data_IF_508130706015
#
_entry.id   IF_508130706015
#
_cell.length_a   1.000
_cell.length_b   1.000
_cell.length_c   1.000
_cell.angle_alpha   90.00
_cell.angle_beta   90.00
_cell.angle_gamma   90.00
#
_symmetry.space_group_name_H-M   'P 1'
#
loop_
_entity.id
_entity.type
_entity.pdbx_description
1 polymer ?
#
# COMPACT_ATOMS: atom_id res chain seq x y z
N UNK A 1 -13.43 1.92 14.52
CA UNK A 1 -12.69 0.58 13.45
C UNK A 1 -11.49 0.15 13.60
N UNK A 2 -10.80 -0.62 13.72
CA UNK A 2 -9.49 -0.27 13.47
C UNK A 2 -9.48 -0.37 11.15
N UNK A 3 -8.10 -0.03 10.94
CA UNK A 3 -8.02 0.14 9.82
C UNK A 3 -6.69 -0.26 9.41
N UNK A 4 -6.01 -0.92 8.07
CA UNK A 4 -4.82 -1.45 7.71
C UNK A 4 -3.82 -0.22 7.44
N UNK A 5 -2.73 -0.16 8.45
CA UNK A 5 -1.52 0.29 7.95
C UNK A 5 -0.65 -0.10 7.09
N UNK A 6 -0.42 -1.43 6.89
CA UNK A 6 0.43 -2.12 6.40
C UNK A 6 0.58 -4.09 6.77
N UNK A 7 1.15 -4.75 5.19
CA UNK A 7 1.58 -6.04 5.67
C UNK A 7 2.58 -6.04 5.37
N UNK A 8 3.98 -6.01 6.13
CA UNK A 8 4.95 -6.31 6.17
C UNK A 8 5.82 -7.52 6.03
N UNK A 9 6.35 -8.35 4.84
CA UNK A 9 6.74 -9.16 5.13
C UNK A 9 8.38 -9.29 5.43
N UNK A 10 8.85 -9.78 6.75
CA UNK A 10 9.81 -9.10 7.34
C UNK A 10 11.01 -10.90 7.59
N UNK A 11 12.47 -10.59 8.58
CA UNK A 11 12.74 -11.91 9.13
C UNK A 11 13.68 -10.92 9.97
N UNK A 12 13.36 -12.11 10.95
CA UNK A 12 14.11 -12.00 12.63
C UNK A 12 15.53 -11.48 12.47
N UNK A 13 16.27 -10.40 13.49
CA UNK A 13 17.20 -9.80 13.25
C UNK A 13 17.79 -8.97 11.88
N UNK A 14 16.38 -8.44 11.27
CA UNK A 14 17.10 -7.16 10.34
C UNK A 14 15.64 -6.82 9.88
N UNK A 15 15.42 -5.71 8.93
CA UNK A 15 14.10 -5.28 8.17
C UNK A 15 14.18 -5.83 7.02
N UNK A 16 12.93 -6.12 6.57
CA UNK A 16 13.24 -6.51 4.91
C UNK A 16 12.27 -5.98 4.16
N UNK A 17 12.92 -5.03 3.50
CA UNK A 17 12.14 -3.41 2.69
C UNK A 17 13.13 -3.65 1.32
N UNK A 18 12.17 -2.47 -0.19
CA UNK A 18 13.08 -2.32 -0.88
C UNK A 18 13.39 -3.42 -1.88
N UNK A 19 13.25 -4.49 -1.63
CA UNK A 19 13.56 -5.69 -2.26
C UNK A 19 13.60 -5.77 -4.29
N UNK A 20 14.46 -6.09 -4.73
CA UNK A 20 14.58 -6.09 -6.42
C UNK A 20 14.05 -7.66 -7.07
N UNK A 21 13.62 -7.82 -8.23
CA UNK A 21 13.35 -5.63 -9.03
C UNK A 21 11.99 -4.94 -7.96
N UNK A 22 12.19 -3.92 -8.47
CA UNK A 22 11.15 -2.79 -8.05
C UNK A 22 9.77 -3.88 -8.86
N UNK A 23 8.73 -3.44 -7.93
CA UNK A 23 7.42 -4.29 -8.73
C UNK A 23 7.16 -2.84 -9.28
N UNK A 24 6.08 -3.30 -10.14
CA UNK A 24 4.80 -1.96 -11.06
C UNK A 24 3.95 -1.92 -10.72
N UNK A 25 3.60 -0.62 -10.30
CA UNK A 25 2.28 -0.70 -9.73
C UNK A 25 1.39 0.34 -10.48
N UNK A 26 -0.05 -0.89 -10.49
CA UNK A 26 -1.06 -0.08 -10.96
C UNK A 26 -2.45 0.25 -10.51
N UNK A 27 -2.79 1.71 -9.91
CA UNK A 27 -3.89 1.86 -9.78
C UNK A 27 -5.01 1.16 -9.19
N UNK A 28 -5.23 0.54 -8.18
CA UNK A 28 -6.58 -0.13 -8.41
C UNK A 28 -8.22 0.99 -8.75
N UNK A 29 -9.22 0.43 -9.47
CA UNK A 29 -10.57 0.84 -9.28
C UNK A 29 -11.37 -0.04 -9.02
N UNK A 30 -12.96 0.21 -9.16
CA UNK A 30 -14.13 -0.13 -9.15
C UNK A 30 -14.15 -1.15 -7.33
N UNK A 31 -14.86 -2.45 -7.17
CA UNK A 31 -14.28 -3.48 -6.17
C UNK A 31 -13.40 -3.09 -5.17
N UNK A 32 -12.14 -3.05 -6.01
CA UNK A 32 -10.77 -2.96 -4.92
C UNK A 32 -10.62 -1.41 -5.03
N UNK A 33 -10.68 -0.71 -5.28
CA UNK A 33 -10.53 0.56 -4.77
C UNK A 33 -11.65 0.71 -4.00
N UNK A 34 -12.69 0.18 -3.32
CA UNK A 34 -14.03 0.42 -2.51
C UNK A 34 -13.72 -0.12 -1.54
N UNK A 35 -12.82 -1.23 -1.43
CA UNK A 35 -12.81 -2.26 -0.49
C UNK A 35 -11.12 -1.74 0.08
N UNK A 36 -10.51 -1.35 -0.70
CA UNK A 36 -9.19 -0.65 0.01
C UNK A 36 -9.51 0.62 0.58
N UNK A 37 -10.48 1.74 -0.44
CA UNK A 37 -10.51 2.64 0.65
C UNK A 37 -11.14 3.17 2.02
N UNK A 38 -11.81 2.10 2.36
CA UNK A 38 -12.56 1.90 3.47
C UNK A 38 -12.37 1.08 4.59
N UNK A 39 -11.10 -0.20 3.94
CA UNK A 39 -10.61 -0.83 4.95
C UNK A 39 -8.75 -0.40 5.20
N UNK A 40 -7.96 -0.11 4.03
CA UNK A 40 -6.90 0.77 4.44
C UNK A 40 -7.14 1.68 4.02
N UNK A 41 -7.73 3.29 4.38
CA UNK A 41 -7.62 4.37 4.08
C UNK A 41 -6.56 5.05 4.30
N UNK A 42 -6.50 5.96 3.45
CA UNK A 42 -5.22 6.64 3.39
C UNK A 42 -5.37 8.42 4.03
N UNK A 43 -5.50 7.97 5.16
CA UNK A 43 -5.87 9.32 6.81
C UNK A 43 -4.97 10.69 6.39
N UNK A 44 -3.89 10.44 5.64
CA UNK A 44 -2.51 11.65 5.43
C UNK A 44 -3.08 12.24 4.03
N UNK A 45 -4.06 11.79 3.23
CA UNK A 45 -3.93 12.86 1.77
C UNK A 45 -5.39 13.05 1.94
N UNK A 46 -5.34 14.39 1.15
CA UNK A 46 -7.23 14.48 0.40
C UNK A 46 -7.47 13.35 -0.45
N UNK A 47 -8.83 13.02 -0.57
CA UNK A 47 -9.68 12.22 -0.62
C UNK A 47 -9.57 12.00 -2.24
N UNK A 48 -9.80 13.34 -2.81
CA UNK A 48 -9.44 13.40 -4.58
C UNK A 48 -7.90 12.86 -4.48
N UNK A 49 -6.73 12.79 -3.87
CA UNK A 49 -5.47 12.75 -4.39
C UNK A 49 -5.19 11.57 -3.86
N UNK A 50 -5.87 11.19 -3.03
CA UNK A 50 -5.89 9.32 -2.54
C UNK A 50 -6.39 8.80 -3.57
N UNK A 51 -7.83 8.90 -3.97
CA UNK A 51 -8.47 8.29 -4.81
C UNK A 51 -7.59 7.95 -6.21
N UNK A 52 -7.16 9.06 -6.47
CA UNK A 52 -6.23 9.64 -8.06
C UNK A 52 -4.87 8.89 -8.24
N UNK A 53 -4.26 9.20 -7.01
CA UNK A 53 -2.71 8.71 -7.15
C UNK A 53 -2.29 7.65 -6.08
N UNK A 54 -3.11 7.05 -5.10
CA UNK A 54 -3.21 6.23 -4.45
C UNK A 54 -1.85 6.55 -3.33
N UNK A 55 -1.24 7.00 -2.94
CA UNK A 55 -0.07 7.30 -2.72
C UNK A 55 0.12 6.23 -1.54
N UNK A 56 -0.42 5.99 -0.44
CA UNK A 56 -0.01 5.41 0.55
C UNK A 56 -0.07 3.87 -0.08
N UNK A 57 -1.15 3.16 -0.63
CA UNK A 57 -0.89 1.71 -1.44
C UNK A 57 0.61 1.81 -1.95
N UNK A 58 0.96 2.46 -2.97
CA UNK A 58 2.19 2.76 -3.98
C UNK A 58 3.20 2.68 -3.29
N UNK A 59 3.11 3.44 -1.89
CA UNK A 59 4.38 3.37 -1.09
C UNK A 59 4.22 2.11 -0.61
N UNK A 60 3.36 1.22 0.22
CA UNK A 60 3.50 0.40 0.61
C UNK A 60 3.53 -0.78 0.08
N UNK A 61 3.40 -0.65 -1.52
CA UNK A 61 3.50 -1.69 -2.15
C UNK A 61 4.93 -2.21 -2.97
N UNK A 62 5.38 -0.84 -2.95
CA UNK A 62 7.19 -0.46 -3.53
C UNK A 62 7.66 -0.58 -2.22
N UNK A 63 7.64 -0.45 -1.13
CA UNK A 63 8.31 -0.66 0.20
C UNK A 63 8.19 -2.21 0.68
N UNK A 64 7.36 -2.59 1.02
CA UNK A 64 6.72 -3.75 1.83
C UNK A 64 6.20 -5.02 0.36
N UNK A 65 5.82 -4.71 -0.07
CA UNK A 65 4.89 -5.58 -1.45
C UNK A 65 6.07 -6.42 -2.20
N UNK A 66 7.00 -5.73 -2.27
CA UNK A 66 8.40 -5.66 -2.97
C UNK A 66 8.94 -7.23 -2.93
N UNK A 67 8.26 -7.27 -1.10
CA UNK A 67 9.19 -8.99 -0.76
C UNK A 67 8.75 -9.55 -0.07
N UNK A 68 8.15 -10.34 -1.24
CA UNK A 68 7.10 -11.52 -1.19
C UNK A 68 7.08 -11.83 -2.54
#
# INVERSE_FOLDING_TARGET
NFTIHGLWPDKEGTVLQKCKPKPNYVNFKDKMFNDLDKNWIQLKFDEDYGRNKQPLWLYQYLKHGSCC
#
